data_IF_147581685652
#
_entry.id   IF_147581685652
#
_cell.length_a   1.000
_cell.length_b   1.000
_cell.length_c   1.000
_cell.angle_alpha   90.00
_cell.angle_beta   90.00
_cell.angle_gamma   90.00
#
_symmetry.space_group_name_H-M   'P 1'
#
loop_
_entity.id
_entity.type
_entity.pdbx_description
1 polymer ?
#
# COMPACT_ATOMS: atom_id res chain seq x y z
N UNK A 1 2.37 -16.99 -9.62
CA UNK A 1 1.43 -16.07 -9.67
C UNK A 1 0.10 -16.87 -10.72
N UNK A 2 0.16 -16.58 -11.89
CA UNK A 2 -1.11 -16.57 -12.47
C UNK A 2 -1.82 -18.03 -12.81
N UNK A 3 -0.76 -19.14 -12.30
CA UNK A 3 -0.99 -20.53 -12.34
C UNK A 3 -1.97 -20.87 -10.90
N UNK A 4 -1.33 -20.49 -9.26
CA UNK A 4 -2.26 -20.26 -8.57
C UNK A 4 -3.25 -19.67 -8.61
N UNK A 5 -3.72 -18.15 -9.28
CA UNK A 5 -5.03 -17.84 -9.50
C UNK A 5 -5.81 -18.68 -10.20
N UNK A 6 -5.51 -19.20 -11.15
CA UNK A 6 -6.18 -20.18 -12.18
C UNK A 6 -6.46 -21.31 -11.09
N UNK A 7 -6.08 -22.00 -10.21
CA UNK A 7 -6.09 -22.81 -9.76
C UNK A 7 -6.90 -23.28 -8.42
N UNK A 8 -7.25 -21.82 -7.79
CA UNK A 8 -7.57 -21.29 -6.97
C UNK A 8 -8.85 -20.39 -6.93
N UNK A 9 -9.56 -20.12 -7.93
CA UNK A 9 -10.23 -19.03 -8.02
C UNK A 9 -11.28 -18.44 -7.07
N UNK A 10 -11.16 -17.56 -6.83
CA UNK A 10 -11.88 -16.42 -5.99
C UNK A 10 -11.79 -16.80 -4.62
N UNK A 11 -9.85 -17.26 -4.14
CA UNK A 11 -9.60 -17.64 -3.02
C UNK A 11 -8.72 -16.99 -2.95
N UNK A 12 -8.04 -16.74 -3.92
CA UNK A 12 -6.64 -16.08 -3.32
C UNK A 12 -6.81 -14.55 -3.51
N UNK A 13 -5.83 -13.99 -2.95
CA UNK A 13 -5.43 -12.48 -2.48
C UNK A 13 -4.42 -11.78 -2.60
N UNK A 14 -4.03 -10.95 -3.35
CA UNK A 14 -2.48 -10.50 -3.60
C UNK A 14 -2.44 -9.21 -2.54
N UNK A 15 -1.63 -9.25 -2.33
CA UNK A 15 -1.08 -7.83 -1.21
C UNK A 15 0.33 -7.40 -2.69
N UNK A 16 0.49 -6.01 -2.98
CA UNK A 16 1.08 -5.79 -3.60
C UNK A 16 1.83 -4.34 -2.64
N UNK A 17 3.51 -4.93 -2.39
CA UNK A 17 3.90 -3.62 -1.65
C UNK A 17 4.74 -3.29 -2.59
N UNK A 18 5.38 -3.12 -3.57
CA UNK A 18 6.15 -2.76 -4.07
C UNK A 18 5.83 -2.39 -5.85
N UNK A 19 6.26 -1.79 -6.57
CA UNK A 19 6.20 -1.41 -8.30
C UNK A 19 5.17 -2.52 -8.54
N UNK A 20 4.26 -1.99 -9.84
CA UNK A 20 3.41 -3.28 -9.81
C UNK A 20 3.11 -4.01 -11.38
N UNK A 21 4.90 -4.02 -11.55
CA UNK A 21 5.02 -4.57 -13.32
C UNK A 21 4.26 -5.87 -13.32
N UNK A 22 4.80 -6.73 -12.01
CA UNK A 22 4.55 -8.04 -12.51
C UNK A 22 3.08 -8.20 -12.05
N UNK A 23 1.93 -7.56 -11.63
CA UNK A 23 0.80 -7.46 -12.17
C UNK A 23 0.16 -7.23 -13.71
N UNK A 24 1.17 -5.85 -13.99
CA UNK A 24 0.66 -5.82 -15.64
C UNK A 24 0.95 -6.54 -16.39
N UNK A 25 2.14 -7.27 -16.14
CA UNK A 25 2.58 -8.58 -17.10
C UNK A 25 1.33 -9.21 -17.18
N UNK A 26 1.20 -10.10 -15.42
CA UNK A 26 0.19 -11.19 -15.63
C UNK A 26 -1.09 -10.68 -16.22
N UNK A 27 -1.76 -9.36 -15.87
CA UNK A 27 -3.28 -8.89 -16.59
C UNK A 27 -3.11 -9.15 -18.35
N UNK A 28 -1.85 -9.15 -18.92
CA UNK A 28 -1.49 -8.71 -20.15
C UNK A 28 -1.47 -10.40 -20.64
N UNK A 29 -0.88 -11.16 -19.87
CA UNK A 29 -0.86 -12.56 -20.59
C UNK A 29 -1.97 -13.10 -19.81
N UNK A 30 -3.10 -12.82 -19.50
CA UNK A 30 -4.19 -13.41 -18.81
C UNK A 30 -5.09 -11.99 -18.49
N UNK A 31 -6.09 -11.10 -19.41
CA UNK A 31 -6.55 -10.47 -19.35
C UNK A 31 -8.21 -10.95 -18.11
N UNK A 32 -8.59 -12.20 -17.88
CA UNK A 32 -9.37 -12.94 -17.16
C UNK A 32 -9.02 -13.04 -15.36
N UNK A 33 -7.94 -12.32 -15.40
CA UNK A 33 -6.65 -13.06 -14.26
C UNK A 33 -7.88 -12.15 -12.86
N UNK A 34 -7.84 -10.77 -13.17
CA UNK A 34 -8.25 -9.87 -11.92
C UNK A 34 -9.79 -10.57 -11.52
N UNK A 35 -11.04 -10.68 -12.22
CA UNK A 35 -11.97 -11.51 -11.77
C UNK A 35 -11.61 -12.60 -11.15
N UNK A 36 -10.62 -13.35 -10.97
CA UNK A 36 -10.40 -14.50 -10.17
C UNK A 36 -9.64 -14.15 -8.90
N UNK A 37 -9.52 -13.27 -8.84
CA UNK A 37 -9.21 -13.09 -7.10
C UNK A 37 -10.19 -12.10 -5.88
N UNK A 38 -10.06 -13.50 -5.11
CA UNK A 38 -10.54 -12.50 -4.30
C UNK A 38 -10.78 -11.13 -4.00
N UNK A 39 -9.65 -10.35 -3.92
CA UNK A 39 -9.40 -9.37 -3.15
C UNK A 39 -7.94 -8.97 -3.77
N UNK A 40 -7.17 -7.88 -3.82
CA UNK A 40 -6.16 -7.22 -4.13
C UNK A 40 -5.89 -5.59 -3.48
N UNK A 41 -5.05 -6.16 -2.48
CA UNK A 41 -4.42 -4.88 -1.91
C UNK A 41 -3.02 -4.14 -2.04
N UNK A 42 -3.34 -2.79 -2.20
CA UNK A 42 -2.00 -2.38 -2.79
C UNK A 42 -1.61 -1.39 -1.62
N UNK A 43 -0.05 -1.43 -1.31
CA UNK A 43 0.86 0.07 -0.69
C UNK A 43 1.45 0.78 -1.52
N UNK A 44 0.85 2.02 -1.45
CA UNK A 44 1.30 2.86 -2.79
C UNK A 44 0.29 3.72 -3.36
N UNK A 45 1.18 4.67 -4.14
CA UNK A 45 -0.26 5.78 -4.65
C UNK A 45 -0.38 6.71 -3.47
N UNK A 46 -0.32 8.11 -3.95
CA UNK A 46 -0.81 9.51 -2.93
C UNK A 46 -2.00 9.85 -3.55
N UNK A 47 -2.77 10.64 -2.76
CA UNK A 47 -3.91 11.76 -2.99
C UNK A 47 -3.83 12.69 -2.77
N UNK A 48 -2.96 13.46 -2.21
CA UNK A 48 -2.73 14.68 -1.78
C UNK A 48 -1.83 15.66 -2.18
N UNK A 49 -1.25 14.63 -3.78
CA UNK A 49 -0.40 15.04 -4.88
C UNK A 49 0.68 15.57 -3.89
N UNK A 50 0.89 14.47 -2.64
CA UNK A 50 2.32 14.89 -1.94
C UNK A 50 3.35 14.03 -2.47
N UNK A 51 4.69 13.33 -2.97
CA UNK A 51 5.24 12.36 -3.26
C UNK A 51 6.20 12.27 -1.90
N UNK A 52 6.72 10.92 -1.91
CA UNK A 52 7.88 10.29 -0.45
C UNK A 52 9.12 10.16 -1.93
N UNK A 53 8.82 10.12 -3.66
CA UNK A 53 9.53 10.39 -4.55
C UNK A 53 10.40 11.57 -5.19
N UNK A 54 9.19 11.84 -6.17
CA UNK A 54 8.83 12.55 -6.93
C UNK A 54 8.27 13.63 -6.38
N UNK A 55 8.20 15.26 -6.49
CA UNK A 55 7.43 16.71 -5.81
C UNK A 55 5.75 16.10 -5.69
N UNK A 56 5.17 14.99 -6.74
CA UNK A 56 3.84 14.38 -6.37
C UNK A 56 3.47 13.42 -6.52
N UNK A 57 4.81 12.41 -6.79
CA UNK A 57 4.21 10.40 -6.73
C UNK A 57 5.00 9.84 -5.57
N UNK A 58 4.33 8.96 -5.41
CA UNK A 58 4.82 7.42 -4.50
C UNK A 58 5.84 6.80 -5.24
N UNK A 59 6.42 6.20 -3.96
CA UNK A 59 7.75 5.61 -4.84
C UNK A 59 7.64 4.34 -5.95
N UNK A 60 6.64 3.47 -5.10
CA UNK A 60 6.03 2.05 -5.98
C UNK A 60 5.41 2.72 -7.58
N UNK A 61 4.38 4.16 -7.46
CA UNK A 61 3.80 3.96 -8.21
C UNK A 61 4.56 4.97 -9.30
N UNK A 62 5.99 5.50 -8.69
CA UNK A 62 6.39 6.39 -9.83
C UNK A 62 7.38 5.19 -9.94
N UNK A 63 8.41 4.54 -9.66
CA UNK A 63 8.84 3.30 -9.93
C UNK A 63 8.47 2.40 -11.19
N UNK A 64 7.15 2.07 -11.54
CA UNK A 64 6.49 1.91 -12.52
C UNK A 64 5.06 2.27 -12.96
N UNK A 65 5.48 3.77 -13.53
CA UNK A 65 3.66 4.83 -13.69
C UNK A 65 2.60 3.86 -14.74
N UNK A 66 3.67 2.96 -15.42
CA UNK A 66 2.50 2.20 -16.70
C UNK A 66 1.68 1.39 -16.34
N UNK A 67 2.66 0.55 -15.28
CA UNK A 67 2.33 -0.72 -14.77
C UNK A 67 1.48 -0.21 -13.57
N UNK A 68 1.65 0.67 -13.19
CA UNK A 68 0.56 1.13 -11.69
C UNK A 68 -0.78 1.78 -12.88
N UNK A 69 -0.66 2.77 -13.63
CA UNK A 69 -2.18 2.65 -14.78
C UNK A 69 -2.45 1.57 -15.31
N UNK A 70 -1.83 0.17 -15.86
CA UNK A 70 -2.50 -0.96 -16.33
C UNK A 70 -3.28 -1.46 -14.60
N UNK A 71 -2.95 -1.98 -14.11
CA UNK A 71 -3.47 -2.26 -13.01
C UNK A 71 -4.59 -1.85 -12.38
N UNK A 72 -4.48 -0.47 -12.04
CA UNK A 72 -5.97 -0.01 -11.82
C UNK A 72 -6.61 0.29 -12.84
N UNK A 73 -6.41 0.36 -14.28
CA UNK A 73 -7.57 0.18 -15.02
C UNK A 73 -7.85 -1.32 -15.54
N UNK A 74 -7.35 -2.42 -15.21
CA UNK A 74 -7.83 -3.52 -16.06
C UNK A 74 -7.76 -4.79 -14.81
N UNK A 75 -7.39 -4.19 -13.31
CA UNK A 75 -7.87 -5.25 -12.44
C UNK A 75 -9.05 -4.46 -11.59
N UNK A 76 -10.41 -5.24 -12.03
CA UNK A 76 -11.65 -5.58 -11.81
C UNK A 76 -12.34 -6.01 -9.97
N UNK A 77 -11.17 -6.54 -9.58
CA UNK A 77 -11.72 -7.24 -7.92
C UNK A 77 -11.83 -6.36 -7.41
N UNK A 78 -12.65 -6.45 -6.04
CA UNK A 78 -12.40 -5.39 -4.90
C UNK A 78 -10.92 -5.16 -4.79
N UNK A 79 -10.35 -3.82 -4.69
CA UNK A 79 -8.83 -3.76 -4.45
C UNK A 79 -8.85 -2.13 -3.75
N UNK A 80 -8.21 -2.61 -2.86
CA UNK A 80 -8.03 -1.41 -1.47
C UNK A 80 -6.06 -0.71 -1.58
N UNK A 81 -6.47 0.17 -1.38
CA UNK A 81 -5.45 1.28 -1.38
C UNK A 81 -5.12 1.73 -0.16
N UNK A 82 -3.77 1.29 0.50
CA UNK A 82 -3.25 2.17 1.38
C UNK A 82 -1.93 3.08 1.27
N UNK A 83 -2.58 4.00 0.40
CA UNK A 83 -1.64 5.18 0.60
C UNK A 83 -0.25 5.86 1.04
N UNK A 84 0.47 6.50 0.74
CA UNK A 84 1.66 7.04 1.68
C UNK A 84 0.64 7.78 2.50
N UNK A 85 0.22 8.62 2.56
CA UNK A 85 -0.41 9.69 3.26
C UNK A 85 -1.09 9.14 4.69
N UNK A 86 -1.98 8.16 3.94
CA UNK A 86 -2.66 7.02 4.95
C UNK A 86 -1.61 6.39 6.20
N UNK A 87 -0.69 6.06 5.39
CA UNK A 87 0.50 5.54 6.10
C UNK A 87 1.38 6.18 6.76
N UNK A 88 1.51 7.08 6.72
CA UNK A 88 2.31 8.02 7.43
C UNK A 88 0.81 8.96 8.88
N UNK A 89 -0.21 8.98 8.72
CA UNK A 89 -1.23 9.38 9.38
C UNK A 89 -1.17 8.07 10.72
N UNK A 90 -0.89 6.80 10.04
CA UNK A 90 -1.15 5.49 10.39
C UNK A 90 0.31 5.31 11.67
N UNK A 91 1.17 5.83 11.37
CA UNK A 91 2.81 5.53 12.13
C UNK A 91 2.44 5.30 13.96
N UNK A 92 2.87 3.99 13.97
CA UNK A 92 3.21 3.50 15.40
C UNK A 92 3.96 4.48 16.47
N UNK A 93 3.44 4.46 17.22
CA UNK A 93 4.43 5.45 18.27
C UNK A 93 5.95 4.64 18.56
N UNK A 94 7.25 5.37 18.41
CA UNK A 94 8.67 4.92 18.44
C UNK A 94 8.35 4.03 19.79
N UNK A 95 7.94 4.80 20.92
CA UNK A 95 8.14 4.04 22.23
C UNK A 95 7.37 2.68 22.22
N UNK A 96 6.49 2.40 21.69
CA UNK A 96 5.87 0.90 21.41
C UNK A 96 6.65 -0.13 20.50
N UNK A 97 7.29 1.17 19.12
CA UNK A 97 8.57 0.11 18.51
C UNK A 97 9.37 -0.54 19.29
N UNK A 98 9.95 0.74 20.08
CA UNK A 98 10.77 -0.11 20.76
C UNK A 98 10.59 -1.53 21.84
N UNK A 99 9.81 -1.46 22.74
CA UNK A 99 9.10 -2.36 23.43
C UNK A 99 8.91 -3.31 22.55
N UNK A 100 8.43 -3.45 21.28
CA UNK A 100 8.45 -5.10 20.68
C UNK A 100 9.37 -5.40 19.85
N UNK A 101 10.26 -4.32 19.84
CA UNK A 101 12.08 -4.49 19.57
C UNK A 101 12.52 -4.88 20.58
N UNK A 102 12.20 -4.86 22.12
CA UNK A 102 13.13 -5.02 23.13
C UNK A 102 12.68 -6.54 23.61
N UNK A 103 11.26 -7.19 22.80
CA UNK A 103 10.96 -8.48 22.97
C UNK A 103 12.18 -9.45 23.17
N UNK A 104 12.13 -10.64 23.71
CA UNK A 104 13.56 -11.06 23.81
C UNK A 104 13.13 -12.58 22.80
N UNK A 105 12.66 -12.33 21.69
CA UNK A 105 12.71 -13.48 20.86
C UNK A 105 13.23 -13.57 19.35
N UNK A 106 13.45 -14.66 19.30
CA UNK A 106 13.97 -14.46 17.53
C UNK A 106 14.18 -13.88 16.62
N UNK A 107 12.68 -13.87 16.41
CA UNK A 107 11.91 -13.16 15.65
C UNK A 107 11.72 -11.19 15.64
N UNK A 108 11.81 -10.81 16.98
CA UNK A 108 12.14 -9.65 17.53
C UNK A 108 13.63 -8.98 17.33
N UNK A 109 14.14 -9.56 17.40
CA UNK A 109 15.69 -9.62 17.21
C UNK A 109 16.24 -9.42 15.65
N UNK A 110 15.89 -10.23 14.90
CA UNK A 110 15.42 -10.30 13.90
C UNK A 110 15.29 -8.91 12.99
N UNK A 111 13.86 -8.10 13.27
CA UNK A 111 13.42 -7.27 12.83
C UNK A 111 13.97 -6.25 13.31
N UNK A 112 14.34 -6.15 14.69
CA UNK A 112 15.60 -5.30 15.11
C UNK A 112 16.74 -4.71 14.08
N UNK A 113 17.07 -6.37 13.63
CA UNK A 113 18.36 -6.02 13.40
C UNK A 113 17.82 -5.39 11.69
N UNK A 114 17.26 -6.06 10.75
CA UNK A 114 16.82 -5.43 9.72
C UNK A 114 16.51 -4.31 9.23
N UNK A 115 15.24 -3.41 10.28
CA UNK A 115 15.17 -2.24 10.49
C UNK A 115 15.83 -1.18 10.59
N UNK A 116 16.90 -1.69 11.39
CA UNK A 116 17.94 -0.47 12.18
C UNK A 116 18.31 0.36 10.94
N UNK A 117 18.58 0.57 9.55
CA UNK A 117 18.78 1.21 8.76
C UNK A 117 17.82 2.45 8.77
N UNK A 118 16.88 1.71 8.04
CA UNK A 118 15.47 2.46 8.05
C UNK A 118 15.32 3.29 8.96
N UNK A 119 15.26 2.68 10.30
CA UNK A 119 15.24 3.56 11.67
C UNK A 119 15.94 4.52 11.40
N UNK A 120 17.17 4.38 11.37
CA UNK A 120 17.90 5.57 11.36
C UNK A 120 18.14 6.48 10.29
N UNK A 121 17.60 6.04 9.14
CA UNK A 121 16.64 6.91 7.87
C UNK A 121 15.42 7.58 8.62
N UNK A 122 14.75 7.09 9.23
CA UNK A 122 13.29 7.26 10.02
C UNK A 122 13.56 8.82 10.64
N UNK A 123 14.49 8.71 11.00
CA UNK A 123 15.31 9.57 12.01
C UNK A 123 15.97 11.22 11.23
N UNK A 124 16.14 11.01 9.97
CA UNK A 124 16.82 12.01 9.19
C UNK A 124 16.10 13.31 8.60
N UNK A 125 16.37 14.23 8.48
CA UNK A 125 15.67 15.73 8.06
C UNK A 125 15.51 15.42 6.91
N UNK A 126 15.83 14.32 5.64
CA UNK A 126 15.04 13.78 4.31
C UNK A 126 14.07 13.07 4.42
N UNK A 127 14.10 12.50 5.06
CA UNK A 127 12.97 11.38 5.60
C UNK A 127 11.76 12.08 6.16
N UNK A 128 11.89 13.35 6.97
CA UNK A 128 10.97 14.16 7.36
C UNK A 128 10.43 14.87 6.87
N UNK A 129 10.93 15.70 5.76
CA UNK A 129 10.32 15.79 4.47
C UNK A 129 9.08 15.21 3.71
N UNK A 130 9.22 14.08 3.55
CA UNK A 130 8.79 12.73 3.02
C UNK A 130 7.42 12.73 3.47
N UNK A 131 7.57 12.49 4.85
CA UNK A 131 6.24 12.63 5.73
C UNK A 131 5.66 13.52 5.79
N UNK A 132 3.92 12.90 5.72
CA UNK A 132 2.68 13.93 5.36
C UNK A 132 2.67 14.49 6.74
N UNK A 133 2.45 13.51 7.41
CA UNK A 133 1.69 13.60 9.14
C UNK A 133 2.41 12.21 9.89
N UNK A 134 2.49 12.71 11.09
CA UNK A 134 3.08 11.60 12.16
C UNK A 134 4.15 11.42 12.37
N UNK A 135 4.81 11.12 13.60
CA UNK A 135 6.52 11.13 14.36
C UNK A 135 6.66 9.65 14.51
N UNK A 136 6.21 8.72 14.30
CA UNK A 136 6.09 7.60 14.63
C UNK A 136 6.84 6.62 13.73
N UNK A 137 6.85 5.05 13.73
CA UNK A 137 7.85 4.39 13.05
C UNK A 137 6.74 3.83 12.27
N UNK A 138 6.48 4.07 10.46
CA UNK A 138 5.75 3.93 9.67
C UNK A 138 5.89 3.03 9.03
N UNK A 139 5.18 1.53 9.05
CA UNK A 139 5.83 0.57 8.19
C UNK A 139 4.69 0.21 7.19
N UNK A 140 4.84 1.06 6.13
CA UNK A 140 3.81 1.08 5.03
C UNK A 140 3.20 -0.14 4.46
N UNK A 141 4.06 -1.33 4.28
CA UNK A 141 3.70 -1.95 3.67
C UNK A 141 2.70 -3.54 4.61
N UNK A 142 2.63 -2.91 6.06
CA UNK A 142 2.18 -3.64 6.77
C UNK A 142 0.55 -3.86 6.71
N UNK A 143 0.43 -2.13 6.70
CA UNK A 143 -1.15 -1.81 6.59
C UNK A 143 -2.05 -2.70 5.31
N UNK A 144 -1.16 -2.52 3.78
CA UNK A 144 -2.13 -3.77 3.05
C UNK A 144 -2.11 -4.93 3.58
N UNK A 145 -1.01 -5.67 4.09
CA UNK A 145 -0.68 -6.98 4.47
C UNK A 145 -1.86 -7.09 5.89
N UNK A 146 -2.13 -6.32 6.94
CA UNK A 146 -2.69 -6.41 8.01
C UNK A 146 -4.30 -6.24 7.43
N UNK A 147 -4.70 -5.78 6.25
CA UNK A 147 -5.69 -5.30 6.00
C UNK A 147 -6.31 -6.96 5.10
N UNK A 148 -5.77 -7.41 4.32
CA UNK A 148 -5.73 -8.34 3.74
C UNK A 148 -5.69 -9.89 4.47
N UNK A 149 -5.42 -9.80 5.49
CA UNK A 149 -5.49 -11.26 6.86
C UNK A 149 -6.76 -10.39 7.59
N UNK A 150 -7.12 -9.63 7.75
CA UNK A 150 -8.54 -9.13 8.33
C UNK A 150 -8.72 -7.62 8.06
N UNK A 151 -9.76 -7.77 7.22
CA UNK A 151 -10.79 -6.87 6.56
C UNK A 151 -11.49 -5.75 7.51
N UNK A 152 -11.91 -6.53 8.44
CA UNK A 152 -11.93 -5.53 9.65
C UNK A 152 -11.89 -4.85 10.46
N UNK A 153 -10.17 -5.06 10.15
CA UNK A 153 -9.12 -3.67 10.28
C UNK A 153 -9.74 -2.24 9.73
N UNK A 154 -10.04 -2.30 8.63
CA UNK A 154 -10.69 -1.16 8.17
C UNK A 154 -11.45 -0.63 8.46
N UNK A 155 -11.49 0.57 9.47
CA UNK A 155 -13.02 0.87 9.94
C UNK A 155 -13.48 2.20 8.79
N UNK A 156 -12.69 2.93 8.07
CA UNK A 156 -13.46 3.34 7.23
C UNK A 156 -12.21 3.52 5.75
N UNK A 157 -13.28 3.34 4.70
CA UNK A 157 -12.44 3.59 3.23
C UNK A 157 -13.41 4.31 2.18
N UNK A 158 -12.95 5.07 1.41
CA UNK A 158 -13.60 5.58 0.54
C UNK A 158 -13.81 5.13 -1.00
N UNK A 159 -14.73 4.93 -2.02
CA UNK A 159 -15.20 4.25 -2.83
C UNK A 159 -14.24 5.20 -4.49
N UNK A 160 -13.64 5.16 -4.98
CA UNK A 160 -13.30 5.99 -5.95
C UNK A 160 -12.76 5.85 -7.38
N UNK A 161 -13.19 6.17 -8.49
CA UNK A 161 -12.02 6.17 -9.61
C UNK A 161 -10.90 6.42 -9.61
N UNK A 162 -9.81 5.87 -10.22
CA UNK A 162 -8.43 6.63 -10.10
C UNK A 162 -7.99 6.25 -11.76
N UNK A 163 -6.89 6.90 -11.29
CA UNK A 163 -6.13 7.05 -12.68
C UNK A 163 -4.56 6.88 -12.07
N UNK A 164 -3.43 7.01 -13.40
CA UNK A 164 -2.35 7.25 -12.83
C UNK A 164 -1.56 8.46 -14.15
N UNK A 165 -0.86 9.43 -13.76
CA UNK A 165 -0.29 10.59 -14.76
C UNK A 165 0.61 9.78 -15.51
N UNK A 166 0.74 9.70 -16.40
CA UNK A 166 1.99 9.01 -17.50
C UNK A 166 2.62 10.04 -18.30
N UNK A 167 2.05 11.29 -18.63
CA UNK A 167 2.77 12.17 -19.75
C UNK A 167 3.55 13.39 -19.09
N UNK A 168 3.05 13.86 -17.86
CA UNK A 168 3.09 14.83 -17.29
C UNK A 168 4.28 15.59 -16.57
N UNK A 169 5.01 16.83 -17.15
CA UNK A 169 6.71 16.85 -16.49
C UNK A 169 6.95 17.06 -15.25
N UNK A 170 5.78 17.47 -14.41
CA UNK A 170 6.04 17.34 -12.72
C UNK A 170 5.26 15.83 -12.10
N UNK A 171 4.10 15.71 -12.93
CA UNK A 171 3.34 14.91 -12.54
C UNK A 171 3.51 13.39 -12.81
N UNK A 172 4.15 13.03 -13.53
CA UNK A 172 4.36 11.27 -13.73
C UNK A 172 4.39 10.79 -12.55
N UNK A 173 3.70 9.70 -12.70
CA UNK A 173 3.23 8.72 -11.59
C UNK A 173 2.51 9.38 -10.33
N UNK A 174 1.88 10.14 -10.42
CA UNK A 174 1.05 10.64 -9.94
C UNK A 174 -0.26 9.75 -10.05
N UNK A 175 -0.99 9.09 -9.04
CA UNK A 175 -2.75 8.92 -8.69
C UNK A 175 -3.34 9.85 -8.60
N UNK A 176 -4.29 9.86 -9.89
CA UNK A 176 -4.98 10.53 -10.16
C UNK A 176 -6.42 10.20 -9.44
N UNK A 177 -7.24 10.85 -8.79
CA UNK A 177 -8.54 10.58 -8.05
C UNK A 177 -9.59 11.03 -9.25
N UNK A 178 -10.81 10.97 -9.61
CA UNK A 178 -12.21 11.05 -10.00
C UNK A 178 -12.88 11.59 -9.33
N UNK A 179 -13.56 12.69 -8.53
CA UNK A 179 -14.37 13.11 -7.87
C UNK A 179 -15.36 13.16 -8.81
N UNK A 180 -15.42 13.79 -9.97
CA UNK A 180 -16.07 14.63 -10.93
C UNK A 180 -16.74 13.72 -11.86
N UNK A 181 -16.48 12.76 -11.68
CA UNK A 181 -16.85 11.18 -12.76
C UNK A 181 -16.49 11.39 -14.54
N UNK A 182 -15.12 12.29 -14.52
CA UNK A 182 -14.79 12.54 -15.88
C UNK A 182 -13.95 11.22 -16.32
N UNK A 183 -13.32 10.24 -15.48
CA UNK A 183 -12.80 9.15 -16.41
C UNK A 183 -13.58 7.94 -16.76
N UNK A 184 -15.21 8.54 -16.26
CA UNK A 184 -16.18 7.36 -16.72
C UNK A 184 -15.89 6.26 -16.58
N UNK A 185 -15.13 5.04 -15.53
CA UNK A 185 -14.60 4.67 -15.00
C UNK A 185 -15.75 3.86 -14.28
N UNK A 186 -16.15 2.52 -14.94
CA UNK A 186 -17.16 1.55 -14.47
C UNK A 186 -16.74 1.11 -12.76
N UNK A 187 -15.26 0.63 -12.93
CA UNK A 187 -14.68 -0.03 -11.54
C UNK A 187 -14.37 1.60 -10.96
N UNK A 188 -14.29 0.95 -9.56
CA UNK A 188 -13.91 2.30 -8.36
C UNK A 188 -12.43 1.13 -7.61
N UNK A 189 -11.72 1.96 -7.16
CA UNK A 189 -11.09 1.23 -5.92
C UNK A 189 -11.50 1.92 -4.18
N UNK A 190 -11.07 1.31 -3.00
CA UNK A 190 -11.32 1.79 -1.61
C UNK A 190 -10.06 2.16 -1.18
N UNK A 191 -9.39 3.37 -0.71
CA UNK A 191 -8.84 4.46 -0.45
C UNK A 191 -8.78 4.09 0.85
N UNK A 192 -8.17 3.72 1.26
CA UNK A 192 -8.20 3.19 3.14
C UNK A 192 -8.08 4.77 3.69
N UNK A 193 -8.83 4.88 4.73
CA UNK A 193 -8.63 6.24 5.29
C UNK A 193 -8.25 6.10 6.88
N UNK A 194 -8.90 5.03 7.42
CA UNK A 194 -9.05 4.91 9.00
C UNK A 194 -9.03 3.14 8.97
N UNK A 195 -8.14 2.95 10.47
CA UNK A 195 -7.87 1.72 10.33
C UNK A 195 -8.25 1.65 12.33
N UNK A 196 -8.63 0.49 12.88
CA UNK A 196 -8.44 0.22 14.25
C UNK A 196 -6.82 0.18 14.49
N UNK A 197 -6.49 0.94 15.17
CA UNK A 197 -4.56 0.64 15.24
C UNK A 197 -4.55 -0.46 16.71
N UNK A 198 -5.47 -0.80 17.29
CA UNK A 198 -5.42 -1.34 18.69
C UNK A 198 -5.22 -2.74 18.29
N UNK A 199 -6.15 -3.51 16.93
CA UNK A 199 -6.38 -4.57 16.52
C UNK A 199 -4.98 -4.65 15.81
N UNK A 200 -4.42 -3.86 14.91
CA UNK A 200 -3.06 -3.85 14.27
C UNK A 200 -1.80 -3.87 15.11
N UNK A 201 -1.82 -3.59 16.08
CA UNK A 201 -0.48 -3.28 17.57
C UNK A 201 -0.83 -5.01 17.62
N UNK A 202 -1.89 -5.63 17.96
CA UNK A 202 -2.32 -6.99 18.77
C UNK A 202 -1.78 -7.71 17.44
N UNK A 203 -1.91 -7.58 16.13
CA UNK A 203 -1.47 -8.92 15.15
C UNK A 203 -0.15 -8.44 14.92
N UNK A 204 0.39 -7.31 14.69
CA UNK A 204 2.28 -7.14 15.46
C UNK A 204 2.24 -8.26 16.34
N UNK A 205 2.04 -7.65 18.01
CA UNK A 205 2.49 -8.59 18.76
C UNK A 205 3.00 -10.09 18.28
N UNK A 206 1.48 -10.62 18.34
CA UNK A 206 1.14 -12.00 18.08
C UNK A 206 2.07 -12.31 16.95
N UNK A 207 2.56 -11.82 16.10
CA UNK A 207 3.65 -12.08 14.92
C UNK A 207 4.69 -12.63 15.39
N UNK A 208 4.87 -11.76 16.51
CA UNK A 208 6.07 -11.61 17.36
C UNK A 208 6.72 -12.82 17.95
N UNK A 209 5.79 -13.41 18.71
CA UNK A 209 5.53 -14.31 20.09
C UNK A 209 6.25 -16.07 18.78
#
# INVERSE_FOLDING_TARGET
MIKMINENPGEVTLVATAPLTNLAVAVQLNPKISKKLKALYIMGGNTESRGNTTTCGEFNFVADPEAAYIVLDRYTCPTYIATWEFSCRNSLPWSWCDELLALNTPKANFVKTISSLSNKKAQSADYQKEITEGKGFNSCDTYALAAAINDTLITKSEEVAVTVELEGNFTRGMMVLDYMGQLKKKHKVFIMKEIDKEKLKQMFMNSMK
#
